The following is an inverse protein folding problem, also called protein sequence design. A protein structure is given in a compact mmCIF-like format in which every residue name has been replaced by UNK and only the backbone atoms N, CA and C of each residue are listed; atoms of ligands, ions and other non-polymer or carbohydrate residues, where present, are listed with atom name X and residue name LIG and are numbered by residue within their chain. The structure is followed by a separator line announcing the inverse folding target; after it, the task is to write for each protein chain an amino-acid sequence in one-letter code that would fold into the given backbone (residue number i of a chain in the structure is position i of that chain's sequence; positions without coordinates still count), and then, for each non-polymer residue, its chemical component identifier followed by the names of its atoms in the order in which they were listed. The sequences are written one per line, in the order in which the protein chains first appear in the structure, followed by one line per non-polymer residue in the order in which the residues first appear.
data_IF_985724587728
#
_entry.id   IF_985724587728
#
_cell.length_a   1.000
_cell.length_b   1.000
_cell.length_c   1.000
_cell.angle_alpha   90.00
_cell.angle_beta   90.00
_cell.angle_gamma   90.00
#
_symmetry.space_group_name_H-M   'P 1'
#
loop_
_entity.id
_entity.type
_entity.pdbx_description
1 polymer ?
#
# COMPACT_ATOMS: atom_id res chain seq x y z
N UNK A 1 -4.54 -21.08 -20.44
CA UNK A 1 -4.56 -22.08 -19.28
C UNK A 1 -4.42 -22.33 -18.32
N UNK A 2 -3.28 -22.95 -18.16
CA UNK A 2 -2.11 -23.61 -17.33
C UNK A 2 -1.21 -22.69 -16.43
N UNK A 3 -1.30 -21.22 -17.11
CA UNK A 3 -0.61 -19.78 -16.13
C UNK A 3 -2.19 -19.13 -15.26
N UNK A 4 -3.67 -19.23 -15.90
CA UNK A 4 -4.67 -18.57 -14.54
C UNK A 4 -4.69 -19.23 -13.40
N UNK A 5 -4.77 -21.07 -13.91
CA UNK A 5 -5.29 -21.70 -12.53
C UNK A 5 -3.59 -22.05 -11.53
N UNK A 6 -2.38 -21.73 -12.10
CA UNK A 6 -0.89 -21.35 -11.45
C UNK A 6 -1.20 -20.43 -10.58
N UNK A 7 -1.78 -18.76 -11.15
CA UNK A 7 -2.09 -17.85 -10.70
C UNK A 7 -3.03 -17.49 -9.63
N UNK A 8 -4.23 -18.00 -9.73
CA UNK A 8 -5.32 -18.82 -8.88
C UNK A 8 -4.82 -19.36 -7.67
N UNK A 9 -3.85 -20.38 -8.03
CA UNK A 9 -3.51 -21.13 -6.64
C UNK A 9 -2.64 -20.13 -5.62
N UNK A 10 -1.58 -19.40 -6.51
CA UNK A 10 -1.01 -19.12 -5.84
C UNK A 10 -1.35 -17.43 -5.20
N UNK A 11 -2.81 -16.95 -5.62
CA UNK A 11 -3.68 -16.01 -5.17
C UNK A 11 -4.25 -16.49 -3.69
N UNK A 12 -4.60 -17.78 -3.99
CA UNK A 12 -5.21 -18.25 -2.69
C UNK A 12 -4.44 -18.17 -1.34
N UNK A 13 -3.29 -18.48 -1.53
CA UNK A 13 -2.45 -18.67 -0.59
C UNK A 13 -2.04 -16.77 0.23
N UNK A 14 -2.09 -15.97 -0.57
CA UNK A 14 -1.82 -14.80 -0.43
C UNK A 14 -3.48 -14.07 0.41
N UNK A 15 -4.44 -14.66 -0.08
CA UNK A 15 -5.49 -14.21 0.52
C UNK A 15 -5.88 -15.06 1.62
N UNK A 16 -5.28 -16.65 2.17
CA UNK A 16 -5.46 -16.93 2.84
C UNK A 16 -4.72 -16.60 4.35
N UNK A 17 -3.58 -15.86 3.73
CA UNK A 17 -2.83 -14.91 4.96
C UNK A 17 -3.04 -14.21 5.30
N UNK A 18 -4.29 -13.34 4.74
CA UNK A 18 -4.52 -11.83 4.71
C UNK A 18 -5.64 -12.07 5.58
N UNK A 19 -6.21 -13.00 5.84
CA UNK A 19 -7.51 -13.54 6.49
C UNK A 19 -6.64 -13.87 7.85
N UNK A 20 -5.89 -14.78 8.02
CA UNK A 20 -5.25 -15.01 9.19
C UNK A 20 -4.44 -13.96 9.76
N UNK A 21 -3.93 -12.93 9.09
CA UNK A 21 -3.41 -11.48 9.99
C UNK A 21 -4.54 -10.81 10.18
N UNK A 22 -5.30 -10.92 10.03
CA UNK A 22 -7.03 -9.93 10.27
C UNK A 22 -7.28 -10.60 11.48
N UNK A 23 -7.24 -12.22 11.68
CA UNK A 23 -7.84 -13.15 13.04
C UNK A 23 -6.71 -12.95 14.35
N UNK A 24 -5.73 -13.25 13.27
CA UNK A 24 -4.61 -13.67 14.84
C UNK A 24 -3.07 -12.72 15.00
N UNK A 25 -3.09 -12.04 13.62
CA UNK A 25 -1.92 -11.46 13.10
C UNK A 25 -0.49 -12.09 12.66
N UNK A 26 0.37 -11.63 11.77
CA UNK A 26 1.70 -12.53 11.14
C UNK A 26 2.27 -13.16 11.94
N UNK A 27 2.72 -12.63 13.02
CA UNK A 27 4.06 -13.53 13.71
C UNK A 27 2.96 -14.98 14.67
N UNK A 28 1.79 -14.50 15.10
CA UNK A 28 1.29 -15.88 15.03
C UNK A 28 0.67 -16.86 14.27
N UNK A 29 0.99 -16.42 12.29
CA UNK A 29 0.46 -17.58 11.73
C UNK A 29 1.58 -18.40 11.06
N UNK A 30 1.39 -19.91 11.13
CA UNK A 30 2.18 -20.70 10.25
C UNK A 30 2.00 -21.06 9.03
N UNK A 31 2.60 -21.72 8.32
CA UNK A 31 2.61 -22.27 6.55
C UNK A 31 1.11 -23.26 6.56
N UNK A 32 1.17 -23.87 7.98
CA UNK A 32 0.21 -25.23 8.30
C UNK A 32 -1.26 -24.44 8.57
N UNK A 33 -1.45 -22.76 8.79
CA UNK A 33 -2.86 -22.48 8.93
C UNK A 33 -3.15 -22.14 7.77
N UNK A 34 -1.87 -21.52 6.90
CA UNK A 34 -1.84 -20.59 5.67
C UNK A 34 -2.64 -22.33 4.73
N UNK A 35 -1.78 -22.88 4.14
CA UNK A 35 -2.91 -24.02 3.70
C UNK A 35 -3.65 -24.78 3.87
N UNK A 36 -4.27 -24.61 5.27
CA UNK A 36 -5.47 -25.06 5.93
C UNK A 36 -6.88 -24.47 5.33
N UNK A 37 -6.83 -22.77 5.36
CA UNK A 37 -7.64 -21.71 5.05
C UNK A 37 -7.56 -21.73 3.66
N UNK A 38 -6.32 -21.92 2.77
CA UNK A 38 -6.17 -22.09 1.22
C UNK A 38 -6.92 -23.59 0.62
N UNK A 39 -7.06 -23.99 1.55
CA UNK A 39 -7.65 -25.80 1.21
C UNK A 39 -6.82 -26.39 -0.07
N UNK A 40 -5.28 -26.36 0.46
CA UNK A 40 -4.39 -27.08 -0.88
C UNK A 40 -2.99 -27.58 0.34
N UNK A 41 -2.21 -28.37 -0.31
CA UNK A 41 -1.07 -28.99 0.52
C UNK A 41 0.55 -28.12 0.87
N UNK A 42 1.07 -28.09 1.42
CA UNK A 42 2.19 -27.73 2.33
C UNK A 42 2.79 -27.58 0.94
N UNK A 43 2.91 -28.93 0.17
CA UNK A 43 3.50 -29.36 -1.58
C UNK A 43 3.27 -28.19 -2.38
N UNK A 44 2.28 -27.89 -2.30
CA UNK A 44 1.34 -27.29 -3.27
C UNK A 44 1.80 -25.02 -2.55
N UNK A 45 1.99 -25.30 -1.63
CA UNK A 45 2.71 -24.11 -1.19
C UNK A 45 3.99 -23.61 -1.60
N UNK A 46 5.26 -24.71 -1.41
CA UNK A 46 6.40 -24.65 -1.45
C UNK A 46 6.43 -24.98 -2.87
N UNK A 47 5.54 -25.03 -3.95
CA UNK A 47 5.69 -24.36 -5.75
C UNK A 47 6.22 -23.21 -5.67
N UNK A 48 4.66 -22.09 -4.78
CA UNK A 48 5.03 -20.78 -5.20
C UNK A 48 5.95 -19.82 -4.08
N UNK A 49 5.89 -20.42 -2.81
CA UNK A 49 6.68 -19.55 -1.65
C UNK A 49 7.68 -20.88 -0.77
N UNK A 50 8.81 -20.17 -0.90
CA UNK A 50 9.82 -21.04 -0.09
C UNK A 50 9.53 -20.73 1.02
N UNK A 51 8.60 -19.87 1.76
CA UNK A 51 8.44 -19.52 3.20
C UNK A 51 7.17 -19.07 3.55
N UNK A 52 6.71 -18.52 4.61
CA UNK A 52 5.63 -17.95 5.19
C UNK A 52 6.04 -16.64 4.74
N UNK A 53 7.30 -16.26 4.99
CA UNK A 53 7.92 -14.65 4.92
C UNK A 53 7.77 -14.08 3.00
N UNK A 54 8.13 -14.90 2.05
CA UNK A 54 7.33 -14.73 0.54
C UNK A 54 6.37 -14.90 0.31
N UNK A 55 5.74 -15.37 1.06
CA UNK A 55 3.80 -15.33 0.92
C UNK A 55 3.76 -13.87 1.66
N UNK A 56 4.27 -13.50 2.78
CA UNK A 56 3.93 -12.14 3.20
C UNK A 56 4.45 -11.10 2.05
N UNK A 57 5.63 -10.65 1.85
CA UNK A 57 6.11 -9.79 0.43
C UNK A 57 5.22 -9.67 -0.71
N UNK A 58 4.53 -10.73 -1.06
CA UNK A 58 4.01 -11.08 -1.95
C UNK A 58 2.34 -10.54 -1.81
N UNK A 59 2.05 -10.57 -0.07
CA UNK A 59 0.92 -10.07 0.11
C UNK A 59 1.23 -7.87 0.27
N UNK A 60 2.02 -7.90 0.57
CA UNK A 60 2.19 -6.88 0.74
C UNK A 60 2.30 -6.03 -0.89
N UNK A 61 2.92 -6.78 -1.71
CA UNK A 61 2.97 -6.62 -2.99
C UNK A 61 1.74 -6.33 -3.48
N UNK A 62 0.41 -7.40 -3.32
CA UNK A 62 -0.80 -6.78 -4.02
C UNK A 62 -1.53 -5.84 -3.32
N UNK A 63 -0.84 -5.95 -1.84
CA UNK A 63 -1.76 -4.22 -1.71
C UNK A 63 -1.32 -2.76 -1.97
N UNK A 64 -0.60 -3.09 -1.96
CA UNK A 64 0.59 -1.57 -3.23
C UNK A 64 -0.26 -1.37 -4.34
N UNK A 65 -0.46 -2.28 -5.13
CA UNK A 65 -0.78 -3.20 -6.57
C UNK A 65 -2.37 -2.37 -6.62
N UNK A 66 -3.08 -2.57 -5.21
CA UNK A 66 -4.42 -2.88 -4.97
C UNK A 66 -4.91 -1.07 -4.68
N UNK A 67 -3.95 -0.25 -3.86
CA UNK A 67 -3.86 0.87 -3.75
C UNK A 67 -3.48 1.95 -4.54
N UNK A 68 -2.89 1.26 -5.63
CA UNK A 68 -2.44 2.20 -7.09
C UNK A 68 -3.53 2.17 -7.69
N UNK A 69 -4.77 1.44 -8.08
CA UNK A 69 -5.39 1.18 -8.59
C UNK A 69 -6.54 2.15 -7.82
N UNK A 70 -6.25 1.94 -6.93
CA UNK A 70 -7.98 2.64 -5.93
C UNK A 70 -7.58 4.26 -5.95
N UNK A 71 -6.84 4.55 -5.74
CA UNK A 71 -6.23 5.73 -5.90
C UNK A 71 -6.54 6.42 -7.49
N UNK A 72 -5.67 5.64 -8.90
CA UNK A 72 -6.27 6.16 -9.75
C UNK A 72 -8.13 6.19 -10.14
N UNK A 73 -8.37 5.02 -9.77
CA UNK A 73 -10.04 5.52 -9.80
C UNK A 73 -10.55 6.16 -9.29
N UNK A 74 -10.39 7.37 -8.20
CA UNK A 74 -10.85 7.94 -6.93
C UNK A 74 -10.56 9.36 -7.64
N UNK A 75 -9.23 9.46 -8.10
CA UNK A 75 -8.94 11.05 -8.71
C UNK A 75 -9.27 11.79 -10.11
N UNK A 76 -10.26 12.59 -9.61
CA UNK A 76 -10.63 12.79 -11.31
C UNK A 76 -9.62 14.26 -12.30
N UNK A 77 -9.08 13.20 -12.84
CA UNK A 77 -7.68 13.97 -13.67
C UNK A 77 -8.36 15.36 -14.08
N UNK A 78 -9.28 16.01 -14.28
CA UNK A 78 -10.05 16.94 -14.54
C UNK A 78 -10.04 18.36 -13.67
N UNK A 79 -10.47 17.59 -11.91
CA UNK A 79 -10.53 18.30 -11.05
C UNK A 79 -9.50 19.40 -11.11
N UNK A 80 -10.15 20.24 -10.26
CA UNK A 80 -8.60 21.58 -9.74
C UNK A 80 -7.47 20.95 -9.13
N UNK A 81 -6.15 20.44 -9.02
CA UNK A 81 -4.54 19.63 -8.47
C UNK A 81 -5.24 19.81 -7.34
N UNK A 82 -5.62 20.97 -6.27
CA UNK A 82 -5.84 20.75 -4.85
C UNK A 82 -7.12 19.68 -4.39
N UNK A 83 -8.04 19.78 -5.65
CA UNK A 83 -9.37 18.52 -5.50
C UNK A 83 -8.48 17.19 -5.55
N UNK A 84 -7.93 16.85 -6.30
CA UNK A 84 -6.88 15.73 -6.72
C UNK A 84 -6.18 14.89 -5.72
N UNK A 85 -5.47 16.48 -5.17
CA UNK A 85 -4.78 16.07 -3.89
C UNK A 85 -5.80 15.56 -2.39
N UNK A 86 -6.94 15.60 -2.27
CA UNK A 86 -7.73 15.70 -1.26
C UNK A 86 -8.02 14.09 -1.59
N UNK A 87 -8.57 14.57 -2.64
CA UNK A 87 -9.05 12.69 -3.51
C UNK A 87 -8.39 11.66 -3.36
N UNK A 88 -6.92 11.72 -3.46
CA UNK A 88 -5.98 10.83 -3.64
C UNK A 88 -5.40 10.76 -1.97
N UNK A 89 -5.96 11.56 -1.03
CA UNK A 89 -5.27 11.24 0.29
C UNK A 89 -6.71 10.56 0.82
N UNK A 90 -8.02 10.60 0.45
CA UNK A 90 -9.46 10.04 0.85
C UNK A 90 -8.99 8.68 0.36
N UNK A 91 -8.97 8.46 -0.83
CA UNK A 91 -8.49 7.05 -1.30
C UNK A 91 -7.57 6.31 -0.61
N UNK A 92 -5.84 6.88 0.16
CA UNK A 92 -5.17 6.09 0.38
C UNK A 92 -5.18 5.88 1.83
N UNK A 93 -6.27 6.79 2.52
CA UNK A 93 -6.72 6.49 3.49
C UNK A 93 -7.76 5.35 3.91
N UNK A 94 -8.69 5.34 3.07
CA UNK A 94 -9.81 4.42 2.64
C UNK A 94 -9.19 3.23 2.51
N UNK A 95 -8.12 3.36 2.15
CA UNK A 95 -7.66 1.76 2.02
C UNK A 95 -7.00 1.57 3.01
N UNK A 96 -6.25 2.09 3.89
CA UNK A 96 -6.01 1.16 5.34
C UNK A 96 -6.46 1.68 6.26
N UNK A 97 -8.03 1.79 6.21
CA UNK A 97 -9.16 1.60 6.86
C UNK A 97 -9.87 -0.08 6.82
N UNK A 98 -9.97 0.09 5.07
CA UNK A 98 -10.33 -0.89 4.87
C UNK A 98 -9.67 -2.93 5.35
N UNK A 99 -8.32 -2.32 5.58
CA UNK A 99 -8.07 -3.38 6.04
C UNK A 99 -6.69 -2.96 7.19
N UNK A 100 -7.61 -3.15 8.13
CA UNK A 100 -6.73 -2.21 9.35
C UNK A 100 -5.45 -3.30 9.83
N UNK A 101 -6.05 -4.68 10.27
CA UNK A 101 -4.85 -5.44 10.37
C UNK A 101 -3.62 -5.92 9.40
N UNK A 102 -3.77 -5.50 8.16
CA UNK A 102 -2.90 -5.25 7.36
C UNK A 102 -1.85 -4.07 7.45
N UNK A 103 -2.93 -3.49 7.49
CA UNK A 103 -1.81 -1.77 7.83
C UNK A 103 -1.25 -1.74 8.66
N UNK A 104 -1.44 -2.19 9.93
CA UNK A 104 -0.87 -2.67 10.99
C UNK A 104 0.30 -3.16 11.21
N UNK A 105 -0.34 -4.60 10.34
CA UNK A 105 0.76 -5.83 9.93
C UNK A 105 2.27 -5.22 9.12
N UNK A 106 2.04 -4.19 8.41
CA UNK A 106 3.23 -3.12 7.75
C UNK A 106 3.99 -2.83 8.71
N UNK A 107 2.96 -1.92 9.81
CA UNK A 107 4.33 -0.84 10.65
C UNK A 107 5.18 -2.29 11.52
N UNK A 108 4.21 -3.26 12.18
CA UNK A 108 4.57 -4.28 13.78
C UNK A 108 5.65 -4.86 13.22
N UNK A 109 4.95 -5.94 11.63
CA UNK A 109 6.09 -6.79 11.27
C UNK A 109 7.20 -7.14 10.26
N UNK A 110 6.85 -6.16 9.33
CA UNK A 110 7.86 -5.80 8.26
C UNK A 110 9.29 -5.30 8.61
N UNK A 111 9.33 -4.22 9.54
CA UNK A 111 10.23 -3.97 9.90
C UNK A 111 11.45 -5.29 10.76
N UNK A 112 11.05 -6.20 11.35
CA UNK A 112 11.34 -7.37 11.86
C UNK A 112 11.76 -8.56 10.89
N UNK A 113 11.43 -8.26 9.69
CA UNK A 113 12.28 -9.09 8.69
C UNK A 113 13.39 -8.04 8.02
N UNK A 114 14.02 -7.37 8.41
CA UNK A 114 15.13 -6.36 8.13
C UNK A 114 15.62 -6.58 7.10
N UNK A 115 16.68 -6.43 6.34
CA UNK A 115 17.57 -6.33 5.18
C UNK A 115 16.60 -7.41 3.56
N UNK A 116 15.46 -8.08 4.85
CA UNK A 116 14.65 -8.91 3.66
C UNK A 116 13.71 -8.50 3.24
N UNK A 117 12.89 -7.47 3.80
CA UNK A 117 12.02 -6.30 3.38
C UNK A 117 11.81 -5.59 2.34
N UNK A 118 13.88 -5.32 2.10
CA UNK A 118 14.21 -3.72 1.45
C UNK A 118 13.65 -4.16 0.06
N UNK A 119 13.45 -5.24 -0.64
CA UNK A 119 13.00 -5.34 -2.12
C UNK A 119 11.75 -4.92 -2.14
N UNK A 120 10.97 -5.35 -1.04
CA UNK A 120 9.61 -4.30 -1.16
C UNK A 120 9.39 -3.60 -1.05
N UNK A 121 10.03 -2.63 0.09
CA UNK A 121 10.08 -1.66 0.39
C UNK A 121 10.61 -0.60 -0.91
N UNK A 122 11.65 -1.00 -1.74
CA UNK A 122 11.72 -0.46 -2.76
C UNK A 122 10.74 -0.33 -4.26
N UNK A 123 10.74 -1.51 -4.41
CA UNK A 123 9.34 -2.05 -5.06
C UNK A 123 7.79 -0.88 -5.11
N UNK A 124 7.52 -1.34 -3.83
CA UNK A 124 5.97 -0.42 -3.25
C UNK A 124 6.31 1.10 -3.39
N UNK A 125 7.75 1.70 -2.81
CA UNK A 125 8.04 3.19 -3.29
C UNK A 125 8.26 3.37 -4.60
N UNK A 126 8.47 2.65 -5.55
CA UNK A 126 8.77 2.93 -6.52
C UNK A 126 7.61 3.11 -7.54
N UNK A 127 6.89 2.48 -7.10
CA UNK A 127 4.88 2.42 -7.64
C UNK A 127 4.21 3.15 -7.72
N UNK A 128 4.30 3.87 -6.30
CA UNK A 128 3.93 5.03 -5.34
C UNK A 128 4.39 6.36 -6.02
N UNK A 129 5.59 6.62 -6.28
CA UNK A 129 6.40 7.78 -6.79
C UNK A 129 6.03 7.62 -8.39
N UNK A 130 6.45 6.42 -8.68
CA UNK A 130 5.32 6.59 -10.96
C UNK A 130 4.53 7.24 -10.63
N UNK A 131 3.24 6.41 -9.39
CA UNK A 131 1.68 6.95 -9.64
C UNK A 131 2.22 8.72 -8.89
N UNK A 132 2.75 9.14 -9.09
CA UNK A 132 2.75 10.61 -8.07
C UNK A 132 3.21 11.29 -9.40
N UNK A 133 4.14 10.96 -9.65
CA UNK A 133 4.29 11.59 -11.45
C UNK A 133 3.22 11.54 -12.46
N UNK A 134 2.51 10.29 -12.38
CA UNK A 134 1.20 10.21 -13.97
C UNK A 134 0.28 11.41 -12.93
N UNK A 135 0.04 11.16 -11.72
CA UNK A 135 -0.86 12.17 -11.62
C UNK A 135 -0.46 13.83 -11.77
N UNK A 136 0.66 14.02 -11.64
CA UNK A 136 1.33 15.46 -11.07
C UNK A 136 1.67 15.66 -13.17
N UNK A 137 1.49 15.24 -13.53
CA UNK A 137 1.55 15.24 -15.25
C UNK A 137 -0.27 15.24 -16.19
N UNK A 138 -1.53 15.11 -15.23
CA UNK A 138 -2.27 15.24 -15.48
C UNK A 138 -3.42 16.43 -16.11
N UNK A 139 -4.12 16.77 -16.76
CA UNK A 139 -4.78 18.01 -17.12
C UNK A 139 -4.55 18.93 -15.84
N UNK A 140 -5.04 18.99 -14.62
CA UNK A 140 -5.66 19.59 -13.39
C UNK A 140 -4.09 20.28 -13.18
N UNK A 141 -3.32 19.07 -13.03
CA UNK A 141 -1.95 19.80 -12.31
C UNK A 141 -0.89 20.83 -13.89
N UNK A 142 -1.09 20.41 -14.83
CA UNK A 142 -0.75 21.17 -15.98
C UNK A 142 -1.37 22.60 -15.66
N UNK A 143 -2.23 22.29 -16.07
CA UNK A 143 -3.06 23.65 -15.77
C UNK A 143 -2.71 24.59 -14.36
N UNK A 144 -2.39 24.68 -13.73
CA UNK A 144 -1.56 24.60 -12.47
C UNK A 144 -0.21 25.58 -12.51
N UNK A 145 0.11 24.76 -13.95
CA UNK A 145 1.81 25.18 -14.01
C UNK A 145 2.81 24.98 -13.21
N UNK A 146 2.47 23.46 -12.17
CA UNK A 146 3.82 23.67 -10.78
C UNK A 146 4.50 22.51 -11.66
N UNK A 147 5.71 22.88 -10.77
CA UNK A 147 7.01 22.53 -11.08
C UNK A 147 7.02 20.97 -10.97
N UNK A 148 7.41 19.69 -11.80
CA UNK A 148 7.31 18.76 -11.52
C UNK A 148 7.96 18.25 -9.90
N UNK A 149 7.60 17.55 -9.46
CA UNK A 149 7.40 16.39 -8.56
C UNK A 149 8.95 15.94 -8.55
N UNK A 150 10.01 15.89 -7.30
CA UNK A 150 11.59 15.99 -7.53
C UNK A 150 11.28 14.74 -6.41
N UNK A 151 12.17 13.65 -6.62
CA UNK A 151 12.49 12.40 -6.23
C UNK A 151 12.43 12.88 -4.41
N UNK A 152 13.06 14.04 -3.97
CA UNK A 152 13.16 14.48 -2.34
C UNK A 152 11.73 14.48 -1.96
N UNK A 153 10.77 15.57 -3.17
CA UNK A 153 9.46 15.55 -2.87
C UNK A 153 8.54 14.93 -2.52
N UNK A 154 8.52 13.43 -3.58
CA UNK A 154 7.46 12.35 -3.43
C UNK A 154 8.35 11.66 -2.14
N UNK A 155 9.83 11.28 -1.56
CA UNK A 155 10.23 10.65 -0.63
C UNK A 155 8.96 11.72 0.31
N UNK A 156 9.17 12.78 0.45
CA UNK A 156 8.49 13.38 1.95
C UNK A 156 7.16 13.58 1.71
N UNK A 157 6.27 13.33 1.13
CA UNK A 157 5.00 12.95 0.97
C UNK A 157 4.84 11.72 1.24
N UNK A 158 5.24 10.97 0.50
CA UNK A 158 5.19 9.28 0.86
C UNK A 158 5.47 9.08 2.23
N UNK A 159 6.37 9.13 2.67
CA UNK A 159 7.02 8.63 3.85
C UNK A 159 6.24 9.20 5.15
N UNK A 160 5.87 10.71 5.26
CA UNK A 160 5.46 11.83 5.63
C UNK A 160 3.58 11.13 6.08
N UNK A 161 3.19 11.10 5.14
CA UNK A 161 1.55 10.36 5.25
C UNK A 161 1.37 9.11 5.79
N UNK A 162 2.55 8.50 5.67
CA UNK A 162 2.34 7.38 5.81
C UNK A 162 3.02 6.77 6.99
N UNK A 163 3.70 7.83 7.68
CA UNK A 163 4.29 8.23 9.20
C UNK A 163 2.97 8.52 10.35
N UNK A 164 2.44 9.71 9.68
CA UNK A 164 1.34 10.33 9.82
C UNK A 164 -0.35 9.28 10.43
N UNK A 165 -0.03 8.24 9.47
CA UNK A 165 -1.39 7.56 9.73
C UNK A 165 -0.51 6.40 10.23
N UNK A 166 0.43 6.06 10.68
CA UNK A 166 1.35 5.07 11.61
C UNK A 166 1.12 5.41 13.08
N UNK A 167 1.49 6.92 13.15
CA UNK A 167 0.99 7.20 15.03
C UNK A 167 -0.64 7.56 15.02
N UNK A 168 -1.16 7.73 13.99
CA UNK A 168 -2.82 8.68 14.50
C UNK A 168 -3.34 6.83 14.61
N UNK A 169 -2.87 5.81 14.47
CA UNK A 169 -3.56 4.15 14.46
C UNK A 169 -3.01 3.74 15.55
N UNK A 170 -1.59 4.33 16.21
CA UNK A 170 -0.79 3.54 17.26
C UNK A 170 -1.48 4.41 18.26
N UNK A 171 -1.73 5.61 18.42
CA UNK A 171 -2.44 6.54 19.21
C UNK A 171 -4.00 6.38 19.45
N UNK A 172 -4.55 5.27 18.87
CA UNK A 172 -6.07 4.42 18.90
C UNK A 172 -7.20 6.08 18.54
N UNK A 173 -6.48 7.01 17.21
CA UNK A 173 -7.24 8.01 16.60
C UNK A 173 -7.71 7.88 15.44
N UNK A 174 -8.77 8.48 15.11
CA UNK A 174 -9.23 8.38 13.94
C UNK A 174 -8.51 8.52 12.54
N UNK A 175 -7.60 7.64 12.18
CA UNK A 175 -7.28 8.05 11.01
C UNK A 175 -7.72 8.71 9.47
N UNK A 176 -8.99 8.78 9.48
CA UNK A 176 -9.68 10.03 8.61
C UNK A 176 -9.32 11.00 8.93
N UNK A 177 -9.33 11.60 10.36
CA UNK A 177 -8.32 12.73 11.09
C UNK A 177 -7.02 13.19 9.97
N UNK A 178 -6.18 12.22 9.46
CA UNK A 178 -4.99 12.62 8.19
C UNK A 178 -5.18 13.71 7.34
N UNK A 179 -6.86 12.98 6.96
CA UNK A 179 -6.85 13.66 5.03
C UNK A 179 -6.47 15.04 5.43
N UNK A 180 -6.87 16.07 6.14
CA UNK A 180 -6.87 17.33 6.17
C UNK A 180 -5.36 18.13 6.13
N UNK A 181 -4.92 17.59 7.17
CA UNK A 181 -2.93 17.81 7.81
C UNK A 181 -2.41 17.74 6.17
N UNK A 182 -2.42 16.51 6.13
CA UNK A 182 -1.50 15.60 4.73
C UNK A 182 -1.85 16.28 3.47
N UNK A 183 -3.13 16.54 3.18
CA UNK A 183 -3.43 17.55 2.04
C UNK A 183 -3.08 19.31 1.72
N UNK A 184 -2.84 20.00 3.04
CA UNK A 184 -2.63 21.19 3.36
C UNK A 184 -0.68 20.80 3.41
N UNK A 185 -0.46 20.05 3.95
CA UNK A 185 1.28 20.10 3.62
C UNK A 185 1.34 19.78 2.19
N UNK A 186 0.89 18.72 1.36
CA UNK A 186 0.88 18.37 0.45
C UNK A 186 1.40 19.51 -0.66
N UNK A 187 0.00 20.27 -0.90
CA UNK A 187 0.11 21.66 -1.25
C UNK A 187 0.66 22.24 -1.22
N UNK A 188 1.63 22.91 0.16
CA UNK A 188 2.67 23.83 0.49
C UNK A 188 3.75 23.10 0.00
N UNK A 189 4.02 21.85 0.13
CA UNK A 189 5.29 21.51 -0.82
C UNK A 189 5.59 21.60 -2.35
N UNK A 190 3.89 21.18 -3.25
CA UNK A 190 4.31 21.20 -4.05
C UNK A 190 4.25 22.56 -4.95
N UNK A 191 3.43 23.49 -4.22
CA UNK A 191 3.24 25.54 -4.67
C UNK A 191 4.69 25.58 -4.27
N UNK A 192 6.03 25.24 -3.56
CA UNK A 192 6.87 25.93 -3.57
C UNK A 192 7.93 25.59 -4.71
N UNK A 193 8.48 27.01 -4.69
CA UNK A 193 9.09 27.36 -6.40
C UNK A 193 10.44 25.89 -6.08
#
# INVERSE_FOLDING_TARGET
MRNTEDDDARQRFVDALATLIAERGYAATSVVDIVRVAQASKTTFYLYFANKQECYLALLASVTDDLVADIRQAVDSDAHWHNQIRQMFTAYIAHLTARPAISLSWIRDLPALGAAARPIQRRNFAELAALLGELASNPGFQRAGLPPITKPKAVMLLAGVRELAAQTAEDDLDIESVIGPATDIAISILAAP
#
